data_IF_360953588842
#
_entry.id   IF_360953588842
#
_cell.length_a   1.000
_cell.length_b   1.000
_cell.length_c   1.000
_cell.angle_alpha   90.00
_cell.angle_beta   90.00
_cell.angle_gamma   90.00
#
_symmetry.space_group_name_H-M   'P 1'
#
loop_
_entity.id
_entity.type
_entity.pdbx_description
1 polymer ?
#
# COMPACT_ATOMS: atom_id res chain seq x y z
N UNK A 1 11.33 8.56 -16.80
CA UNK A 1 10.75 7.60 -18.77
C UNK A 1 10.94 6.24 -18.44
N UNK A 2 11.62 5.65 -17.59
CA UNK A 2 11.77 4.38 -17.12
C UNK A 2 10.25 3.76 -16.26
N UNK A 3 10.44 4.88 -15.16
CA UNK A 3 9.09 4.86 -14.47
C UNK A 3 7.86 5.33 -14.77
N UNK A 4 7.87 6.01 -15.65
CA UNK A 4 6.53 6.42 -16.24
C UNK A 4 5.97 5.16 -17.05
N UNK A 5 6.54 4.93 -18.12
CA UNK A 5 6.34 3.56 -18.89
C UNK A 5 6.09 2.44 -17.89
N UNK A 6 6.54 2.23 -16.52
CA UNK A 6 6.02 0.67 -15.83
C UNK A 6 4.73 1.04 -15.02
N UNK A 7 4.59 2.46 -14.63
CA UNK A 7 3.24 3.19 -14.16
C UNK A 7 2.32 3.37 -14.92
N UNK A 8 1.95 3.51 -16.28
CA UNK A 8 1.05 3.48 -17.18
C UNK A 8 0.74 1.71 -17.62
N UNK A 9 1.63 1.02 -17.61
CA UNK A 9 1.42 -0.14 -18.07
C UNK A 9 0.82 -1.05 -17.00
N UNK A 10 1.17 -0.32 -15.23
CA UNK A 10 0.44 -0.91 -14.26
C UNK A 10 -0.99 -0.62 -14.63
N UNK A 11 -1.17 0.97 -14.72
CA UNK A 11 -2.78 1.06 -15.03
C UNK A 11 -3.57 0.33 -16.00
N UNK A 12 -2.60 0.47 -16.57
CA UNK A 12 -3.60 -0.27 -18.17
C UNK A 12 -3.96 -1.71 -17.87
N UNK A 13 -2.76 -2.18 -17.06
CA UNK A 13 -3.64 -3.72 -16.26
C UNK A 13 -4.62 -3.82 -15.19
N UNK A 14 -4.60 -2.61 -14.65
CA UNK A 14 -5.41 -2.76 -13.99
C UNK A 14 -6.95 -2.45 -14.11
N UNK A 15 -6.64 -1.32 -15.32
CA UNK A 15 -8.19 -1.04 -16.24
C UNK A 15 -8.64 -2.24 -17.01
N UNK A 16 -8.38 -3.64 -17.01
CA UNK A 16 -8.48 -4.62 -18.28
C UNK A 16 -9.15 -5.47 -16.88
N UNK A 17 -8.86 -5.02 -15.67
CA UNK A 17 -9.36 -6.33 -14.37
C UNK A 17 -11.08 -5.71 -14.28
N UNK A 18 -11.26 -4.75 -14.84
CA UNK A 18 -12.83 -3.89 -14.25
C UNK A 18 -13.46 -3.34 -15.56
N UNK A 19 -14.77 -3.30 -15.26
CA UNK A 19 -15.67 -2.54 -16.12
C UNK A 19 -15.67 -1.13 -16.60
N UNK A 20 -15.63 -0.98 -17.79
CA UNK A 20 -15.11 0.50 -18.52
C UNK A 20 -15.55 1.49 -17.82
N UNK A 21 -16.79 1.73 -17.10
CA UNK A 21 -16.85 2.72 -16.08
C UNK A 21 -16.71 3.05 -14.90
N UNK A 22 -15.75 1.71 -14.41
CA UNK A 22 -15.43 1.70 -12.76
C UNK A 22 -14.27 2.77 -12.78
N UNK A 23 -14.00 3.39 -11.69
CA UNK A 23 -12.89 4.01 -11.36
C UNK A 23 -11.88 3.09 -11.00
N UNK A 24 -10.43 3.57 -11.17
CA UNK A 24 -9.31 2.81 -10.25
C UNK A 24 -8.21 4.04 -9.71
N UNK A 25 -7.47 3.07 -8.65
CA UNK A 25 -6.49 3.97 -8.10
C UNK A 25 -5.75 2.74 -7.79
N UNK A 26 -4.14 2.96 -8.58
CA UNK A 26 -3.36 2.27 -8.64
C UNK A 26 -2.14 3.11 -7.26
N UNK A 27 -1.54 2.28 -6.71
CA UNK A 27 -0.69 2.55 -5.37
C UNK A 27 0.55 2.38 -5.63
N UNK A 28 1.18 2.46 -5.63
CA UNK A 28 2.78 2.12 -6.10
C UNK A 28 3.58 2.47 -4.78
N UNK A 29 3.57 2.23 -3.37
CA UNK A 29 4.56 2.52 -2.67
C UNK A 29 6.03 2.17 -3.38
N UNK A 30 6.95 3.41 -3.30
CA UNK A 30 8.69 3.31 -3.55
C UNK A 30 9.21 3.29 -2.30
N UNK A 31 10.24 3.33 -2.39
CA UNK A 31 11.36 3.50 -1.38
C UNK A 31 11.39 5.03 -0.61
N UNK A 32 11.07 6.00 -1.81
CA UNK A 32 11.41 7.49 -1.30
C UNK A 32 9.97 8.19 -1.05
N UNK A 33 9.19 7.55 -2.16
CA UNK A 33 8.19 8.18 -2.40
C UNK A 33 6.75 7.44 -2.72
N UNK A 34 5.61 7.56 -2.72
CA UNK A 34 4.82 6.49 -2.83
C UNK A 34 4.02 7.35 -4.06
N UNK A 35 3.69 6.98 -5.12
CA UNK A 35 2.78 7.04 -6.25
C UNK A 35 1.32 6.67 -6.90
N UNK A 36 0.78 7.62 -6.73
CA UNK A 36 -0.74 7.06 -6.91
C UNK A 36 -1.42 7.65 -8.09
N UNK A 37 -1.88 6.66 -9.22
CA UNK A 37 -2.49 6.83 -10.27
C UNK A 37 -3.96 6.58 -10.46
N UNK A 38 -4.80 7.31 -10.59
CA UNK A 38 -5.97 7.21 -10.76
C UNK A 38 -6.58 7.79 -12.61
N UNK A 39 -8.45 6.81 -12.65
CA UNK A 39 -8.96 7.30 -13.44
C UNK A 39 -10.02 6.23 -13.64
N UNK A 40 -10.85 6.59 -15.15
CA UNK A 40 -11.96 5.74 -15.61
C UNK A 40 -11.54 5.15 -16.80
N UNK A 41 -11.25 5.77 -17.58
CA UNK A 41 -10.65 5.76 -18.92
C UNK A 41 -9.39 4.59 -19.00
N UNK A 42 -9.17 4.87 -20.54
CA UNK A 42 -7.61 3.90 -20.88
C UNK A 42 -6.49 4.63 -20.46
N UNK A 43 -6.55 6.08 -19.94
CA UNK A 43 -5.69 6.77 -20.12
C UNK A 43 -5.67 7.31 -18.37
N UNK A 44 -5.07 7.76 -17.73
CA UNK A 44 -5.33 7.95 -16.11
C UNK A 44 -5.39 9.89 -16.20
N UNK A 45 -6.44 9.98 -15.46
CA UNK A 45 -6.73 11.17 -15.53
C UNK A 45 -5.82 11.86 -14.22
N UNK A 46 -5.62 11.41 -13.74
CA UNK A 46 -4.32 11.77 -12.62
C UNK A 46 -2.90 11.29 -12.17
N UNK A 47 -2.08 11.79 -11.68
CA UNK A 47 -1.01 10.89 -11.38
C UNK A 47 0.13 11.85 -10.21
N UNK A 48 -0.70 11.26 -8.98
CA UNK A 48 -0.44 11.85 -7.94
C UNK A 48 0.89 11.81 -6.87
N UNK A 49 2.01 12.34 -6.43
CA UNK A 49 3.03 12.24 -5.92
C UNK A 49 2.82 12.27 -4.20
N UNK A 50 2.92 11.42 -3.32
CA UNK A 50 3.14 11.74 -2.25
C UNK A 50 4.54 11.26 -1.80
N UNK A 51 4.67 12.43 -0.96
CA UNK A 51 6.12 12.82 -0.45
C UNK A 51 7.00 11.37 0.82
N UNK A 52 6.32 10.57 1.10
CA UNK A 52 6.53 9.48 1.49
C UNK A 52 6.92 8.51 0.51
N UNK A 53 7.79 7.56 1.22
CA UNK A 53 7.89 6.17 0.96
C UNK A 53 8.56 5.44 1.98
N UNK A 54 8.59 3.70 1.80
CA UNK A 54 8.46 2.90 3.36
C UNK A 54 10.18 3.32 3.52
N UNK A 55 11.09 3.45 2.93
CA UNK A 55 12.61 3.61 3.22
C UNK A 55 12.75 4.99 3.73
N UNK A 56 12.41 6.04 3.14
CA UNK A 56 11.91 7.58 3.76
C UNK A 56 11.59 7.10 5.14
N UNK A 57 10.41 6.47 5.34
CA UNK A 57 9.14 6.99 6.35
C UNK A 57 10.30 6.05 7.84
N UNK A 58 10.86 4.70 7.47
CA UNK A 58 11.61 4.30 8.45
C UNK A 58 13.02 4.85 8.70
N UNK A 59 13.48 5.49 7.59
CA UNK A 59 14.89 6.21 8.15
C UNK A 59 14.55 7.62 9.17
N UNK A 60 13.36 7.75 8.86
CA UNK A 60 12.74 9.06 9.62
C UNK A 60 12.41 9.00 10.71
N UNK A 61 11.63 7.99 10.90
CA UNK A 61 10.90 8.00 12.14
C UNK A 61 11.04 7.09 13.07
N UNK A 62 12.06 5.64 12.67
CA UNK A 62 12.10 4.21 13.33
C UNK A 62 13.60 4.54 13.59
N UNK A 63 14.24 4.51 14.60
CA UNK A 63 15.17 4.15 15.58
C UNK A 63 15.71 2.91 15.94
N UNK A 64 14.27 2.03 16.39
CA UNK A 64 14.21 0.74 17.07
C UNK A 64 13.45 0.25 15.56
N UNK A 65 14.03 -1.27 16.07
CA UNK A 65 13.65 -2.22 15.42
C UNK A 65 13.09 -3.43 16.50
N UNK A 66 11.48 -3.77 16.71
CA UNK A 66 10.74 -2.77 15.96
C UNK A 66 10.48 -1.21 16.18
N UNK A 67 10.14 -0.15 15.98
CA UNK A 67 9.98 1.03 16.40
C UNK A 67 8.83 0.44 17.12
N UNK A 68 9.17 1.98 18.37
CA UNK A 68 8.86 2.36 19.84
C UNK A 68 7.15 2.92 19.11
N UNK A 69 6.17 2.39 19.82
CA UNK A 69 4.93 3.23 19.85
C UNK A 69 5.22 4.63 19.66
N UNK A 70 5.81 5.10 20.39
CA UNK A 70 5.89 6.66 20.29
C UNK A 70 6.38 7.08 18.85
N UNK A 71 7.60 6.05 18.32
CA UNK A 71 7.94 6.67 17.13
C UNK A 71 6.89 6.55 15.85
N UNK A 72 6.10 5.49 16.01
CA UNK A 72 4.62 5.22 15.23
C UNK A 72 4.18 5.96 14.64
N UNK A 73 3.78 6.52 16.30
CA UNK A 73 2.54 7.68 16.36
C UNK A 73 3.10 8.47 15.49
N UNK A 74 4.27 8.95 15.79
CA UNK A 74 5.46 10.13 15.08
C UNK A 74 4.87 10.23 13.34
N UNK A 75 5.02 8.40 13.20
CA UNK A 75 5.29 8.22 11.93
C UNK A 75 4.01 8.04 11.26
N UNK A 76 2.70 8.18 11.60
CA UNK A 76 0.96 7.92 11.50
C UNK A 76 0.98 9.73 11.03
N UNK A 77 1.50 9.76 12.35
CA UNK A 77 1.18 11.85 12.10
C UNK A 77 1.25 12.01 10.50
N UNK A 78 2.40 11.86 10.13
CA UNK A 78 3.46 12.36 8.75
C UNK A 78 2.86 11.66 7.96
N UNK A 79 2.30 10.05 7.98
CA UNK A 79 1.82 9.63 6.57
C UNK A 79 0.39 9.84 6.73
N UNK A 80 -0.46 10.37 7.41
CA UNK A 80 -2.03 10.54 7.73
C UNK A 80 -1.73 11.71 6.89
N UNK A 81 -1.17 13.00 7.21
CA UNK A 81 -1.23 14.00 6.39
C UNK A 81 -0.88 14.31 5.09
N UNK A 82 0.33 13.54 4.46
CA UNK A 82 0.16 13.34 3.20
C UNK A 82 -0.35 12.59 2.49
N UNK A 83 -1.16 11.63 2.96
CA UNK A 83 -2.15 10.59 2.37
C UNK A 83 -3.80 11.67 2.44
N UNK A 84 -4.22 12.06 3.48
CA UNK A 84 -5.04 13.04 3.22
C UNK A 84 -4.95 14.14 2.68
N UNK A 85 -3.80 14.92 1.90
CA UNK A 85 -3.53 16.12 1.38
C UNK A 85 -4.16 15.55 -0.21
N UNK A 86 -3.97 14.34 -0.47
CA UNK A 86 -4.98 14.14 -1.98
C UNK A 86 -5.92 13.46 -2.03
N UNK A 87 -6.88 13.75 -1.12
CA UNK A 87 -7.73 12.98 -0.48
C UNK A 87 -9.84 13.27 -1.51
N UNK A 88 -9.36 14.87 -2.07
CA UNK A 88 -10.08 15.33 -2.99
C UNK A 88 -9.92 14.84 -4.52
N UNK A 89 -8.54 14.29 -4.63
CA UNK A 89 -8.25 13.93 -6.08
C UNK A 89 -8.38 12.41 -6.63
N UNK A 90 -9.12 11.47 -5.79
CA UNK A 90 -9.06 10.03 -6.06
C UNK A 90 -10.65 10.28 -5.80
N UNK A 91 -10.59 9.57 -7.37
CA UNK A 91 -12.26 9.38 -7.78
C UNK A 91 -12.93 8.22 -6.58
N UNK A 92 -14.49 9.00 -6.31
CA UNK A 92 -15.14 7.99 -5.29
C UNK A 92 -15.54 6.72 -6.07
N UNK A 93 -15.33 5.96 -4.99
CA UNK A 93 -15.80 4.13 -5.47
C UNK A 93 -14.79 3.42 -6.07
N UNK A 94 -13.64 4.40 -6.50
CA UNK A 94 -12.51 3.99 -7.11
C UNK A 94 -12.27 2.28 -6.52
N UNK A 95 -11.41 1.61 -7.46
CA UNK A 95 -10.81 0.11 -6.94
C UNK A 95 -9.45 0.40 -6.55
N UNK A 96 -9.06 -0.25 -5.63
CA UNK A 96 -7.82 -0.17 -5.60
C UNK A 96 -6.93 -1.42 -5.99
N UNK A 97 -5.49 -1.04 -6.61
CA UNK A 97 -4.82 -1.95 -7.28
C UNK A 97 -3.30 -1.39 -6.63
N UNK A 98 -2.53 -2.92 -6.24
CA UNK A 98 -1.59 -2.55 -6.61
C UNK A 98 -0.68 -3.73 -6.53
N UNK A 99 0.42 -3.17 -7.49
CA UNK A 99 1.78 -4.20 -8.16
C UNK A 99 3.09 -4.62 -7.35
N UNK A 100 2.65 -3.48 -6.16
CA UNK A 100 4.09 -4.01 -5.20
C UNK A 100 4.29 -5.09 -5.35
N UNK A 101 5.46 -6.10 -5.43
CA UNK A 101 5.61 -7.77 -5.42
C UNK A 101 5.48 -7.91 -3.42
N UNK A 102 6.00 -6.54 -3.00
CA UNK A 102 5.98 -6.51 -1.19
C UNK A 102 4.56 -6.81 -0.40
N UNK A 103 3.77 -6.08 -1.25
CA UNK A 103 2.31 -5.75 -0.73
C UNK A 103 1.96 -7.48 -0.78
N UNK A 104 2.42 -8.17 -1.67
CA UNK A 104 1.90 -10.08 -1.97
C UNK A 104 2.26 -10.10 -0.03
N UNK A 105 3.72 -10.02 0.25
CA UNK A 105 3.84 -10.44 1.64
C UNK A 105 2.98 -10.18 2.72
N UNK A 106 2.64 -8.96 2.73
CA UNK A 106 1.49 -8.28 3.50
C UNK A 106 0.41 -9.32 3.09
N UNK A 107 -0.58 -9.39 1.84
CA UNK A 107 -1.46 -9.87 1.99
C UNK A 107 -1.35 -11.49 2.59
N UNK A 108 -0.21 -11.79 2.55
CA UNK A 108 -0.05 -13.47 2.57
C UNK A 108 -0.50 -13.44 4.58
N UNK A 109 0.74 -13.08 4.71
CA UNK A 109 0.87 -12.21 6.36
C UNK A 109 -0.87 -12.30 6.66
N UNK A 110 -1.65 -11.02 6.18
CA UNK A 110 -2.54 -10.91 6.63
C UNK A 110 -3.64 -12.34 6.82
N UNK A 111 -3.23 -13.18 5.66
CA UNK A 111 -4.78 -14.49 5.77
C UNK A 111 -5.45 -13.95 4.72
N UNK A 112 -5.04 -12.84 3.78
CA UNK A 112 -5.78 -12.58 2.59
C UNK A 112 -6.12 -13.73 1.58
N UNK A 113 -7.04 -14.16 1.07
CA UNK A 113 -7.58 -15.37 -0.01
C UNK A 113 -6.81 -14.90 -1.25
N UNK A 114 -6.08 -15.99 -1.77
CA UNK A 114 -4.72 -16.11 -3.36
C UNK A 114 -6.39 -16.54 -4.28
N UNK A 115 -6.29 -15.71 -5.22
CA UNK A 115 -7.45 -16.27 -6.36
C UNK A 115 -6.75 -15.72 -7.73
N UNK A 116 -6.77 -16.62 -8.88
CA UNK A 116 -5.65 -16.64 -9.69
C UNK A 116 -4.51 -15.55 -10.43
N UNK A 117 -3.49 -15.70 -8.95
CA UNK A 117 -2.25 -14.62 -8.92
C UNK A 117 -2.74 -13.54 -8.09
N UNK A 118 -3.81 -13.23 -7.59
CA UNK A 118 -4.46 -11.80 -7.23
C UNK A 118 -5.05 -12.23 -5.80
N UNK A 119 -4.46 -11.16 -4.91
CA UNK A 119 -5.08 -11.39 -3.23
C UNK A 119 -5.65 -10.03 -3.08
N UNK A 120 -6.94 -10.43 -2.75
CA UNK A 120 -7.80 -9.47 -2.39
C UNK A 120 -7.53 -9.18 -0.52
N UNK A 121 -7.29 -8.09 -0.34
CA UNK A 121 -6.30 -7.90 1.24
C UNK A 121 -7.64 -6.39 1.56
N UNK A 122 -8.60 -7.56 2.50
CA UNK A 122 -9.39 -6.28 2.83
C UNK A 122 -9.12 -5.22 4.38
N UNK A 123 -9.80 -4.44 4.15
CA UNK A 123 -9.17 -3.15 5.33
C UNK A 123 -9.06 -3.76 6.59
N UNK A 124 -9.84 -5.04 7.11
CA UNK A 124 -10.41 -5.34 8.28
C UNK A 124 -9.21 -6.17 8.76
N UNK A 125 -8.38 -6.78 7.43
CA UNK A 125 -6.97 -8.01 7.64
C UNK A 125 -6.00 -6.97 7.53
N UNK A 126 -5.81 -6.01 7.03
CA UNK A 126 -4.85 -5.16 7.08
C UNK A 126 -5.11 -4.72 8.16
N UNK A 127 -5.80 -4.13 9.12
CA UNK A 127 -5.81 -3.69 10.93
C UNK A 127 -5.68 -4.56 11.47
N UNK A 128 -5.90 -5.67 11.28
CA UNK A 128 -5.45 -6.95 12.38
C UNK A 128 -4.23 -7.03 12.18
N UNK A 129 -3.46 -7.27 10.79
CA UNK A 129 -1.99 -6.96 10.59
C UNK A 129 -1.44 -6.09 11.58
N UNK A 130 -2.19 -4.84 11.13
CA UNK A 130 -1.17 -3.93 12.54
C UNK A 130 -1.36 -3.64 13.61
N UNK A 131 -2.54 -4.52 13.91
CA UNK A 131 -2.91 -4.65 15.52
C UNK A 131 -1.66 -5.88 16.13
N UNK A 132 -1.26 -6.30 15.15
CA UNK A 132 -0.15 -7.84 15.35
C UNK A 132 1.25 -7.05 15.75
N UNK A 133 1.71 -5.87 14.62
CA UNK A 133 2.49 -5.07 14.75
C UNK A 133 2.70 -4.36 16.50
N UNK A 134 1.17 -3.68 16.97
CA UNK A 134 1.34 -3.21 17.54
C UNK A 134 1.87 -4.05 18.82
N UNK A 135 1.23 -5.15 18.99
CA UNK A 135 1.51 -5.95 20.30
C UNK A 135 3.45 -6.13 20.13
N UNK A 136 3.89 -6.85 18.94
CA UNK A 136 5.26 -6.82 18.57
C UNK A 136 6.31 -5.22 19.42
N UNK A 137 5.43 -4.28 18.83
CA UNK A 137 6.07 -2.80 19.42
C UNK A 137 6.06 -2.75 20.76
N UNK A 138 4.87 -3.34 21.03
CA UNK A 138 4.43 -3.83 22.85
C UNK A 138 5.50 -4.51 23.86
N UNK A 139 6.05 -5.36 22.87
CA UNK A 139 7.16 -6.72 23.48
C UNK A 139 6.91 -8.07 23.32
N UNK A 140 5.62 -8.79 22.58
CA UNK A 140 5.47 -9.21 21.98
C UNK A 140 6.63 -10.03 20.97
N UNK A 141 7.12 -11.46 21.39
CA UNK A 141 7.94 -11.81 19.82
C UNK A 141 7.33 -12.04 18.61
N UNK A 142 7.97 -11.20 17.84
CA UNK A 142 7.61 -11.03 16.52
C UNK A 142 7.00 -12.54 15.77
N UNK A 143 8.11 -13.63 15.87
CA UNK A 143 7.53 -14.82 15.30
C UNK A 143 5.90 -15.15 15.86
N UNK A 144 6.27 -14.86 17.04
CA UNK A 144 4.51 -15.71 17.67
C UNK A 144 3.50 -14.63 16.95
N UNK A 145 3.95 -13.68 16.60
CA UNK A 145 2.61 -12.98 16.18
C UNK A 145 2.57 -13.00 14.41
N UNK A 146 3.87 -14.09 13.69
CA UNK A 146 4.13 -14.19 12.12
C UNK A 146 4.34 -12.57 11.57
N UNK A 147 5.00 -11.56 12.22
CA UNK A 147 5.27 -9.86 11.32
C UNK A 147 7.04 -9.95 11.64
N UNK A 148 7.35 -9.92 10.31
CA UNK A 148 8.78 -9.82 9.78
C UNK A 148 9.25 -8.73 10.36
N UNK A 149 10.29 -8.38 11.01
CA UNK A 149 11.48 -7.82 11.83
C UNK A 149 11.60 -6.82 11.21
N UNK A 150 11.41 -5.81 10.09
CA UNK A 150 11.79 -5.29 9.62
C UNK A 150 11.26 -3.77 9.19
N UNK A 151 11.96 -3.20 9.44
CA UNK A 151 11.80 -1.08 9.20
C UNK A 151 10.42 -0.92 8.03
N UNK A 152 11.75 -1.64 6.98
CA UNK A 152 10.43 -1.61 5.94
C UNK A 152 9.66 -2.10 5.35
N UNK A 153 9.33 -2.89 6.46
CA UNK A 153 7.64 -3.89 6.46
C UNK A 153 7.01 -2.68 7.04
N UNK A 154 7.38 -2.85 8.71
CA UNK A 154 6.46 -1.69 9.08
C UNK A 154 5.86 -0.47 8.59
N UNK A 155 6.32 0.24 7.60
CA UNK A 155 6.74 1.73 7.03
C UNK A 155 5.48 1.27 5.66
N UNK A 156 5.99 0.66 5.24
CA UNK A 156 4.89 0.03 3.90
C UNK A 156 3.09 -0.38 4.39
N UNK A 157 3.17 -1.61 5.92
CA UNK A 157 2.29 -1.76 6.12
C UNK A 157 1.42 -0.43 6.47
N UNK A 158 1.89 0.48 7.52
CA UNK A 158 1.82 1.69 7.74
C UNK A 158 1.13 2.58 6.70
N UNK A 159 1.86 2.98 5.78
CA UNK A 159 1.52 3.62 4.37
C UNK A 159 -0.12 2.75 4.04
N UNK A 160 0.05 1.61 3.80
CA UNK A 160 -1.11 0.95 3.08
C UNK A 160 -2.48 1.43 3.81
N UNK A 161 -2.18 1.11 5.18
CA UNK A 161 -3.09 1.54 6.37
C UNK A 161 -3.85 2.28 6.09
N UNK A 162 -3.00 3.81 6.45
CA UNK A 162 -3.10 4.98 6.56
C UNK A 162 -4.59 5.68 5.30
N UNK A 163 -3.20 4.68 3.64
CA UNK A 163 -3.92 5.21 2.66
C UNK A 163 -5.69 4.66 2.22
N UNK A 164 -5.53 3.35 2.90
CA UNK A 164 -6.86 2.70 2.68
C UNK A 164 -7.89 3.45 3.70
N UNK A 165 -7.57 3.42 4.83
CA UNK A 165 -8.22 4.00 6.08
C UNK A 165 -9.14 5.72 5.72
N UNK A 166 -8.38 6.23 4.80
CA UNK A 166 -8.56 7.69 4.46
C UNK A 166 -9.28 7.78 3.38
N UNK A 167 -9.09 7.04 2.27
CA UNK A 167 -9.55 7.05 1.35
C UNK A 167 -10.77 6.01 1.21
N UNK A 168 -11.19 5.73 2.11
CA UNK A 168 -12.28 4.83 2.48
C UNK A 168 -12.43 3.35 1.51
N UNK A 169 -11.07 2.80 1.25
CA UNK A 169 -10.72 1.70 0.47
C UNK A 169 -11.51 0.13 1.01
N UNK A 170 -12.13 -0.42 0.78
CA UNK A 170 -12.54 -1.38 1.79
C UNK A 170 -11.66 -2.82 1.75
N UNK A 171 -11.07 -2.75 0.33
CA UNK A 171 -10.15 -3.47 -0.08
C UNK A 171 -9.12 -3.31 -0.96
N UNK A 172 -7.52 -3.65 -1.16
CA UNK A 172 -6.70 -3.26 -2.05
C UNK A 172 -6.75 -4.85 -3.18
N UNK A 173 -7.01 -4.82 -4.08
CA UNK A 173 -6.34 -6.11 -5.04
C UNK A 173 -4.67 -5.99 -5.45
N UNK A 174 -4.05 -6.86 -4.70
CA UNK A 174 -2.36 -7.27 -5.22
C UNK A 174 -2.14 -7.89 -6.05
N UNK A 175 -1.53 -8.00 -7.42
CA UNK A 175 -1.40 -8.46 -8.26
C UNK A 175 0.13 -8.34 -8.34
N UNK A 176 0.66 -9.70 -9.01
CA UNK A 176 2.12 -9.60 -9.64
C UNK A 176 2.24 -9.24 -10.93
N UNK A 177 3.02 -8.66 -11.48
CA UNK A 177 3.21 -8.54 -12.85
C UNK A 177 3.32 -9.28 -13.61
N UNK A 178 2.52 -9.78 -14.56
CA UNK A 178 3.35 -11.05 -15.15
C UNK A 178 4.18 -10.95 -15.80
N UNK A 179 5.45 -12.19 -15.61
CA UNK A 179 6.35 -12.03 -16.34
C UNK A 179 6.73 -11.62 -17.73
N UNK A 180 7.61 -10.75 -18.01
CA UNK A 180 7.81 -10.24 -19.07
C UNK A 180 8.14 -12.00 -20.03
N UNK A 181 7.57 -12.29 -21.01
CA UNK A 181 8.29 -13.56 -21.75
C UNK A 181 8.96 -12.96 -22.47
N UNK A 182 10.65 -13.59 -22.11
CA UNK A 182 12.26 -13.04 -22.98
C UNK A 182 11.55 -13.65 -24.01
#
# INVERSE_FOLDING_TARGET
MENDVNLQHMYSLARQRVEPDVPITVLCIGEQQTTVVCGTASQPSATLQLTIGFDKTAATFFKHLPPTPDEMELAIMAVEDEVTRIRHDIPANSILFSFDPTLVTIAQISGAEEEDARWRLPQDDMERTFKRLERVMLGTPAVWEGIPLENAFSARLLILREFMHHHGFDSALILLLPAVAV
#
